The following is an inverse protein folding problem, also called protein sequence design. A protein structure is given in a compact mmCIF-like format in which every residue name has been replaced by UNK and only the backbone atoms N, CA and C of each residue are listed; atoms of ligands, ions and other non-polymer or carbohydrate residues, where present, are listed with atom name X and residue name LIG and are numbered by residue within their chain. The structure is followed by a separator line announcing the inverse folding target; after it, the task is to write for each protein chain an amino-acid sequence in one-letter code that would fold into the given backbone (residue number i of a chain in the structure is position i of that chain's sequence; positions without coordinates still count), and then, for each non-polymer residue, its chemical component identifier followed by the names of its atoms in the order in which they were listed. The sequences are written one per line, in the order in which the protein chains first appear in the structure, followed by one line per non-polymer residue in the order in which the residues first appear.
data_IF_970421296576
#
_entry.id   IF_970421296576
#
_cell.length_a   1.000
_cell.length_b   1.000
_cell.length_c   1.000
_cell.angle_alpha   90.00
_cell.angle_beta   90.00
_cell.angle_gamma   90.00
#
_symmetry.space_group_name_H-M   'P 1'
#
loop_
_entity.id
_entity.type
_entity.pdbx_description
1 polymer ?
#
# COMPACT_ATOMS: atom_id res chain seq x y z
N UNK A 1 -35.45 36.82 4.25
CA UNK A 1 -35.57 35.50 3.26
C UNK A 1 -34.35 35.69 2.67
N UNK A 2 -33.48 34.80 2.69
CA UNK A 2 -32.37 33.42 3.40
C UNK A 2 -31.22 33.02 2.30
N UNK A 3 -30.60 32.50 3.42
CA UNK A 3 -28.96 32.33 3.11
C UNK A 3 -29.44 31.12 2.03
N UNK A 4 -28.22 31.21 0.84
CA UNK A 4 -28.13 30.23 -0.11
C UNK A 4 -26.91 30.09 0.32
N UNK A 5 -26.24 29.49 1.35
CA UNK A 5 -24.72 28.85 1.78
C UNK A 5 -24.90 27.32 1.80
N UNK A 6 -24.68 26.53 0.58
CA UNK A 6 -24.48 24.90 0.99
C UNK A 6 -23.88 24.57 0.21
N UNK A 7 -23.68 24.63 -1.75
CA UNK A 7 -22.81 24.27 -2.73
C UNK A 7 -21.60 24.28 -2.20
N UNK A 8 -20.90 24.91 -1.70
CA UNK A 8 -19.58 25.29 -1.05
C UNK A 8 -19.32 24.46 -0.14
N UNK A 9 -20.14 23.59 0.54
CA UNK A 9 -19.61 22.67 1.74
C UNK A 9 -19.92 21.40 1.06
N UNK A 10 -19.97 21.20 0.13
CA UNK A 10 -19.72 19.92 -0.73
C UNK A 10 -19.03 19.41 -0.91
N UNK A 11 -17.35 19.90 -1.07
CA UNK A 11 -16.43 20.53 -1.63
C UNK A 11 -14.89 20.37 -0.67
N UNK A 12 -15.95 20.51 0.67
CA UNK A 12 -14.98 20.89 1.83
C UNK A 12 -14.78 19.19 2.96
N UNK A 13 -15.66 18.96 2.42
CA UNK A 13 -15.69 17.21 3.36
C UNK A 13 -14.25 16.75 2.30
N UNK A 14 -13.04 17.23 2.51
CA UNK A 14 -12.15 16.50 2.66
C UNK A 14 -12.36 15.17 3.74
N UNK A 15 -12.65 14.00 3.25
CA UNK A 15 -13.22 13.02 3.75
C UNK A 15 -11.61 13.03 4.71
N UNK A 16 -11.93 13.27 6.50
CA UNK A 16 -10.73 13.42 7.42
C UNK A 16 -10.37 11.46 7.68
N UNK A 17 -9.91 11.33 6.56
CA UNK A 17 -9.63 9.59 7.60
C UNK A 17 -8.76 9.86 8.38
N UNK A 18 -9.06 8.76 8.99
CA UNK A 18 -9.40 8.40 10.68
C UNK A 18 -8.01 7.62 10.92
N UNK A 19 -7.28 7.39 11.93
CA UNK A 19 -6.08 6.65 12.07
C UNK A 19 -7.02 5.14 11.89
N UNK A 20 -8.28 4.41 12.41
CA UNK A 20 -8.26 3.46 11.44
C UNK A 20 -8.43 2.97 10.39
N UNK A 21 -8.76 3.95 9.48
CA UNK A 21 -8.53 3.81 7.91
C UNK A 21 -7.06 3.79 7.27
N UNK A 22 -6.25 4.47 8.05
CA UNK A 22 -4.74 4.57 7.44
C UNK A 22 -3.98 2.97 8.35
N UNK A 23 -4.89 2.40 9.49
CA UNK A 23 -4.78 1.16 9.94
C UNK A 23 -4.82 -0.09 8.80
N UNK A 24 -5.87 0.14 8.72
CA UNK A 24 -6.80 -0.62 7.06
C UNK A 24 -6.12 -0.65 5.53
N UNK A 25 -5.05 0.66 5.67
CA UNK A 25 -4.66 0.62 4.21
C UNK A 25 -3.29 -0.09 4.41
N UNK A 26 -2.74 0.22 5.72
CA UNK A 26 -1.14 -0.68 5.89
C UNK A 26 -2.10 -2.21 6.04
N UNK A 27 -2.94 -2.59 6.48
CA UNK A 27 -2.84 -3.95 6.77
C UNK A 27 -3.30 -4.84 5.45
N UNK A 28 -3.91 -3.50 4.71
CA UNK A 28 -4.58 -4.50 3.35
C UNK A 28 -2.75 -4.70 2.38
N UNK A 29 -2.05 -3.78 2.87
CA UNK A 29 -0.73 -3.20 2.09
C UNK A 29 0.84 -4.26 2.51
N UNK A 30 0.54 -4.61 3.92
CA UNK A 30 1.28 -5.58 3.83
C UNK A 30 0.85 -7.51 3.33
N UNK A 31 -0.43 -7.27 3.44
CA UNK A 31 -1.28 -8.79 2.81
C UNK A 31 -0.84 -8.60 1.38
N UNK A 32 -0.66 -7.84 0.20
CA UNK A 32 -0.56 -7.90 -0.84
C UNK A 32 1.25 -7.50 -0.88
N UNK A 33 1.70 -7.35 -0.09
CA UNK A 33 2.76 -7.34 -0.05
C UNK A 33 3.62 -9.26 0.13
N UNK A 34 2.87 -9.38 1.06
CA UNK A 34 3.06 -11.16 1.09
C UNK A 34 2.56 -11.88 0.29
N UNK A 35 1.54 -12.08 -0.15
CA UNK A 35 1.02 -12.38 -1.23
C UNK A 35 2.01 -12.25 -2.50
N UNK A 36 2.70 -11.11 -2.70
CA UNK A 36 3.68 -11.01 -4.28
C UNK A 36 5.00 -11.79 -3.69
N UNK A 37 5.27 -11.59 -2.66
CA UNK A 37 6.33 -12.35 -1.75
C UNK A 37 6.84 -13.67 -2.41
N UNK A 38 5.34 -14.31 -1.92
CA UNK A 38 4.83 -15.35 -2.20
C UNK A 38 4.99 -16.36 -3.25
N UNK A 39 4.03 -15.24 -4.13
CA UNK A 39 3.84 -15.88 -5.69
C UNK A 39 5.35 -15.47 -6.70
N UNK A 40 6.38 -14.43 -6.02
CA UNK A 40 7.52 -13.98 -6.55
C UNK A 40 8.32 -15.58 -6.41
N UNK A 41 8.77 -16.12 -5.07
CA UNK A 41 8.90 -17.06 -4.46
C UNK A 41 8.79 -18.25 -5.28
N UNK A 42 7.64 -18.90 -5.55
CA UNK A 42 6.87 -19.82 -6.23
C UNK A 42 7.33 -19.69 -7.89
N UNK A 43 7.42 -18.49 -8.41
CA UNK A 43 8.16 -18.49 -9.80
C UNK A 43 9.66 -18.64 -9.94
N UNK A 44 10.33 -18.30 -8.66
CA UNK A 44 11.62 -19.01 -8.59
C UNK A 44 11.69 -20.11 -8.80
N UNK A 45 11.15 -20.91 -7.23
CA UNK A 45 11.09 -22.07 -7.59
C UNK A 45 10.71 -22.88 -8.30
N UNK A 46 9.74 -22.72 -8.75
CA UNK A 46 9.27 -23.47 -10.06
C UNK A 46 10.62 -23.13 -11.36
N UNK A 47 10.96 -21.84 -11.32
CA UNK A 47 11.84 -22.12 -12.41
C UNK A 47 13.32 -23.00 -12.52
N UNK A 48 13.36 -22.83 -11.32
CA UNK A 48 14.79 -24.09 -10.63
C UNK A 48 14.41 -25.40 -10.52
N UNK A 49 13.38 -25.39 -10.42
CA UNK A 49 12.69 -27.24 -10.46
C UNK A 49 12.56 -27.72 -11.64
N UNK A 50 12.23 -26.47 -12.83
CA UNK A 50 12.79 -27.05 -14.14
C UNK A 50 14.18 -26.94 -14.74
N UNK A 51 15.14 -27.18 -13.76
CA UNK A 51 16.42 -27.05 -14.25
C UNK A 51 16.98 -25.53 -14.84
N UNK A 52 16.22 -24.85 -14.64
CA UNK A 52 16.34 -23.04 -15.27
C UNK A 52 15.25 -22.62 -16.53
N UNK A 53 14.99 -23.82 -16.78
CA UNK A 53 14.06 -23.13 -18.33
C UNK A 53 15.00 -23.55 -19.23
N UNK A 54 15.17 -25.06 -19.69
CA UNK A 54 15.63 -25.02 -21.42
C UNK A 54 15.37 -24.55 -22.35
N UNK A 55 13.57 -24.46 -22.32
CA UNK A 55 12.84 -23.33 -23.24
C UNK A 55 13.14 -21.96 -22.76
N UNK A 56 13.68 -20.79 -23.28
CA UNK A 56 13.89 -19.50 -23.31
C UNK A 56 12.67 -18.99 -23.59
N UNK A 57 11.16 -19.25 -24.24
CA UNK A 57 10.22 -18.97 -24.14
C UNK A 57 9.85 -18.74 -22.63
N UNK A 58 9.86 -20.04 -22.07
CA UNK A 58 8.92 -20.18 -21.34
C UNK A 58 10.02 -19.77 -20.17
N UNK A 59 11.12 -19.83 -19.87
CA UNK A 59 11.91 -18.48 -19.24
C UNK A 59 11.43 -17.17 -19.12
N UNK A 60 11.57 -16.55 -20.16
CA UNK A 60 11.04 -15.12 -20.37
C UNK A 60 10.01 -14.82 -19.89
N UNK A 61 8.73 -15.52 -20.12
CA UNK A 61 7.45 -15.37 -19.32
C UNK A 61 7.50 -15.65 -18.01
N UNK A 62 8.68 -16.64 -17.18
CA UNK A 62 8.49 -15.99 -16.29
C UNK A 62 8.71 -15.27 -15.08
N UNK A 63 10.01 -14.85 -16.33
CA UNK A 63 10.59 -13.53 -15.45
C UNK A 63 9.80 -12.21 -15.85
N UNK A 64 8.79 -12.44 -16.81
CA UNK A 64 7.79 -10.75 -17.13
C UNK A 64 6.95 -10.83 -15.70
N UNK A 65 6.78 -12.44 -15.08
CA UNK A 65 5.92 -12.72 -14.30
C UNK A 65 6.43 -12.30 -12.96
N UNK A 66 7.95 -12.30 -13.03
CA UNK A 66 8.34 -12.60 -11.84
C UNK A 66 8.33 -10.71 -11.42
N UNK A 67 8.88 -9.77 -12.47
CA UNK A 67 9.00 -8.70 -13.15
C UNK A 67 7.59 -7.75 -12.35
N UNK A 68 6.38 -8.23 -12.99
CA UNK A 68 5.71 -8.23 -12.70
C UNK A 68 4.80 -8.08 -11.02
N UNK A 69 5.10 -8.96 -10.56
CA UNK A 69 5.16 -9.12 -9.56
C UNK A 69 5.79 -8.60 -8.68
N UNK A 70 7.11 -8.38 -8.57
CA UNK A 70 8.04 -7.23 -7.59
C UNK A 70 7.60 -6.02 -7.95
N UNK A 71 6.88 -5.66 -9.18
CA UNK A 71 6.30 -3.91 -9.20
C UNK A 71 4.87 -4.16 -7.96
N UNK A 72 4.19 -4.72 -8.33
CA UNK A 72 3.18 -5.31 -7.23
C UNK A 72 3.76 -5.21 -5.42
N UNK A 73 4.85 -5.63 -5.05
CA UNK A 73 5.59 -5.51 -3.69
C UNK A 73 6.14 -4.22 -3.99
N UNK A 74 6.32 -3.87 -5.06
CA UNK A 74 6.53 -2.38 -4.65
C UNK A 74 5.69 -1.34 -4.37
N UNK A 75 4.35 -1.63 -5.05
CA UNK A 75 3.90 -0.24 -4.79
C UNK A 75 2.52 -1.09 -3.61
N UNK A 76 2.95 -2.09 -3.17
CA UNK A 76 2.25 -2.32 -1.60
C UNK A 76 3.08 -1.55 -0.40
N UNK A 77 4.38 -1.87 -0.93
CA UNK A 77 5.28 -0.96 -0.16
C UNK A 77 5.37 0.34 0.31
N UNK A 78 5.36 1.23 -1.00
CA UNK A 78 4.72 2.48 -1.61
C UNK A 78 3.75 2.96 -0.16
N UNK A 79 2.57 2.39 -0.60
CA UNK A 79 1.45 2.11 0.12
C UNK A 79 1.68 2.48 1.85
N UNK A 80 2.06 1.16 2.00
CA UNK A 80 2.43 1.16 3.74
C UNK A 80 3.27 1.84 4.56
N UNK A 81 4.37 2.31 2.77
CA UNK A 81 5.17 3.56 3.76
C UNK A 81 4.19 5.25 3.87
N UNK A 82 3.26 5.57 2.91
CA UNK A 82 2.40 6.52 3.14
C UNK A 82 1.62 6.35 4.02
N UNK A 83 0.96 5.17 4.43
CA UNK A 83 0.01 4.85 5.57
C UNK A 83 0.83 4.85 6.90
N UNK A 84 2.06 4.84 6.99
CA UNK A 84 2.59 4.77 8.00
C UNK A 84 2.89 5.65 8.48
N UNK A 85 2.89 6.86 7.58
CA UNK A 85 3.86 8.17 7.40
C UNK A 85 2.48 9.05 8.25
N UNK A 86 1.46 8.62 7.67
CA UNK A 86 0.13 9.50 7.80
C UNK A 86 -0.54 9.06 9.24
N UNK A 87 0.08 7.86 9.70
CA UNK A 87 0.00 7.18 11.32
C UNK A 87 0.36 8.20 12.51
N UNK A 88 2.10 8.32 11.66
CA UNK A 88 2.97 8.61 12.90
C UNK A 88 2.41 10.53 13.10
N UNK A 89 1.92 11.29 12.19
CA UNK A 89 1.42 12.59 11.89
C UNK A 89 0.47 12.50 12.78
N UNK A 90 -0.48 11.74 13.01
CA UNK A 90 -1.54 11.65 13.32
C UNK A 90 -1.75 11.59 14.67
N UNK A 91 -0.60 10.90 15.56
CA UNK A 91 -0.10 10.67 16.73
C UNK A 91 0.56 11.95 17.01
N UNK A 92 1.23 12.15 16.56
CA UNK A 92 1.84 13.03 17.33
C UNK A 92 0.90 14.13 17.32
N UNK A 93 -0.33 14.67 16.56
CA UNK A 93 -1.50 16.20 16.16
C UNK A 93 -2.04 15.71 18.12
N UNK A 94 -2.01 14.61 18.06
CA UNK A 94 -2.88 14.39 19.77
C UNK A 94 -2.22 14.09 21.00
N UNK A 95 -0.84 14.89 20.84
CA UNK A 95 0.28 15.57 21.66
C UNK A 95 -0.55 16.23 22.50
N UNK A 96 -1.03 16.26 24.33
CA UNK A 96 -1.19 17.17 24.84
C UNK A 96 -0.15 18.31 24.77
N UNK A 97 -0.80 19.70 24.64
CA UNK A 97 0.18 20.80 24.94
C UNK A 97 0.80 21.00 25.67
N UNK A 98 2.22 21.26 26.02
CA UNK A 98 2.77 21.12 27.53
C UNK A 98 2.03 22.34 28.61
N UNK A 99 1.62 21.73 29.36
CA UNK A 99 0.63 22.47 30.68
C UNK A 99 2.32 23.75 30.51
N UNK A 100 1.68 24.92 30.14
CA UNK A 100 2.04 26.30 30.99
C UNK A 100 1.56 26.39 32.14
N UNK A 101 2.78 26.26 33.25
CA UNK A 101 2.53 26.55 34.71
C UNK A 101 2.63 28.51 34.67
#
# INVERSE_FOLDING_TARGET
MGKKTSAASEDRAERRRTLGDFSDDAESALTDLDAALTAARALVDLTLADGGADDGRTLYKRLNALEYVLRCAGSAEDVLWIAVDQMSMSVDREAPAPLSN
#
